data_IF_400297898539
#
_entry.id   IF_400297898539
#
_cell.length_a   1.000
_cell.length_b   1.000
_cell.length_c   1.000
_cell.angle_alpha   90.00
_cell.angle_beta   90.00
_cell.angle_gamma   90.00
#
_symmetry.space_group_name_H-M   'P 1'
#
loop_
_entity.id
_entity.type
_entity.pdbx_description
1 polymer ?
#
# COMPACT_ATOMS: atom_id res chain seq x y z
N UNK A 1 15.68 -5.37 16.00
CA UNK A 1 15.10 -6.65 15.59
C UNK A 1 16.54 -7.02 14.14
N UNK A 2 17.19 -8.07 14.01
CA UNK A 2 17.89 -8.60 13.68
C UNK A 2 17.54 -8.86 12.14
N UNK A 3 17.39 -9.17 10.81
CA UNK A 3 18.65 -8.73 10.31
C UNK A 3 18.39 -9.04 9.28
N UNK A 4 17.20 -9.30 8.33
CA UNK A 4 16.82 -9.89 7.16
C UNK A 4 16.16 -8.79 5.98
N UNK A 5 17.08 -7.74 6.23
CA UNK A 5 16.51 -6.93 5.34
C UNK A 5 18.23 -5.80 4.94
N UNK A 6 18.83 -5.78 3.76
CA UNK A 6 19.32 -4.99 3.05
C UNK A 6 19.05 -3.35 3.15
N UNK A 7 19.68 -2.27 3.89
CA UNK A 7 19.81 -1.36 3.30
C UNK A 7 20.22 -0.97 2.40
N UNK A 8 19.50 0.33 1.54
CA UNK A 8 19.93 0.78 -0.27
C UNK A 8 20.18 2.54 0.09
N UNK A 9 19.76 3.13 0.00
CA UNK A 9 19.92 4.50 0.50
C UNK A 9 18.68 5.18 0.81
N UNK A 10 19.20 6.49 1.27
CA UNK A 10 17.97 7.43 2.06
C UNK A 10 18.10 8.68 1.10
N UNK A 11 16.46 8.91 0.96
CA UNK A 11 16.10 9.49 0.30
C UNK A 11 15.07 10.74 1.71
N UNK A 12 15.58 11.98 1.41
CA UNK A 12 14.74 12.85 2.08
C UNK A 12 14.63 12.52 3.87
N UNK A 13 15.75 11.59 4.31
CA UNK A 13 15.64 11.09 5.60
C UNK A 13 14.88 9.95 5.86
N UNK A 14 14.32 9.40 5.02
CA UNK A 14 13.25 7.86 4.72
C UNK A 14 14.72 7.00 4.23
N UNK A 15 14.34 5.90 5.14
CA UNK A 15 15.98 4.35 4.79
C UNK A 15 14.93 3.90 3.90
N UNK A 16 15.41 3.56 2.55
CA UNK A 16 15.07 3.03 1.64
C UNK A 16 16.01 1.25 2.36
N UNK A 17 14.81 0.41 2.04
CA UNK A 17 15.41 -0.70 2.61
C UNK A 17 14.57 -2.13 1.69
N UNK A 18 15.34 -3.48 1.42
CA UNK A 18 14.91 -4.27 0.73
C UNK A 18 14.94 -5.63 1.53
N UNK A 19 13.38 -6.60 1.89
CA UNK A 19 13.87 -7.75 2.41
C UNK A 19 14.45 -8.96 2.15
N UNK A 20 15.34 -9.66 2.08
CA UNK A 20 15.64 -10.92 2.00
C UNK A 20 14.89 -11.82 1.00
N UNK A 21 13.54 -11.97 1.27
CA UNK A 21 12.69 -12.45 0.32
C UNK A 21 12.63 -12.09 -1.21
N UNK A 22 13.03 -10.57 -1.30
CA UNK A 22 13.12 -9.61 -2.46
C UNK A 22 14.22 -10.53 -3.50
N UNK A 23 14.86 -10.88 -3.15
CA UNK A 23 16.35 -11.57 -3.68
C UNK A 23 15.58 -13.35 -4.42
N UNK A 24 14.84 -13.72 -3.45
CA UNK A 24 14.10 -15.16 -3.79
C UNK A 24 13.03 -15.10 -5.05
N UNK A 25 12.35 -13.81 -4.66
CA UNK A 25 11.87 -12.84 -5.92
C UNK A 25 12.14 -12.72 -7.75
N UNK A 26 13.51 -12.08 -7.08
CA UNK A 26 14.62 -11.61 -8.54
C UNK A 26 15.48 -13.31 -8.60
N UNK A 27 15.13 -14.40 -8.30
CA UNK A 27 15.40 -15.88 -8.77
C UNK A 27 14.61 -16.33 -9.23
N UNK A 28 13.53 -16.56 -8.88
CA UNK A 28 12.07 -16.43 -9.57
C UNK A 28 12.16 -16.08 -11.31
N UNK A 29 12.30 -14.74 -10.53
CA UNK A 29 12.03 -13.94 -12.27
C UNK A 29 13.16 -13.67 -13.23
N UNK A 30 14.34 -14.35 -12.44
CA UNK A 30 15.16 -14.54 -13.26
C UNK A 30 15.31 -15.91 -14.45
N UNK A 31 14.90 -16.91 -12.88
CA UNK A 31 14.72 -18.27 -13.70
C UNK A 31 13.62 -18.42 -15.12
N UNK A 32 12.69 -17.53 -14.82
CA UNK A 32 11.60 -17.37 -15.66
C UNK A 32 12.09 -16.77 -17.01
N UNK A 33 12.67 -15.74 -16.83
CA UNK A 33 13.21 -15.08 -17.88
C UNK A 33 14.24 -15.69 -18.81
N UNK A 34 14.71 -16.66 -17.64
CA UNK A 34 15.93 -17.84 -18.40
C UNK A 34 15.89 -18.94 -19.56
N UNK A 35 14.08 -19.53 -18.93
CA UNK A 35 13.56 -20.26 -19.85
C UNK A 35 13.03 -19.27 -20.88
N UNK A 36 12.66 -18.67 -20.75
CA UNK A 36 11.75 -17.86 -21.43
C UNK A 36 10.36 -18.87 -21.87
N UNK A 37 8.88 -18.16 -22.73
CA UNK A 37 7.94 -18.83 -23.17
C UNK A 37 7.83 -18.50 -25.10
N UNK A 38 8.40 -20.11 -25.20
CA UNK A 38 8.87 -19.92 -26.87
C UNK A 38 6.98 -20.01 -27.63
N UNK A 39 6.11 -20.33 -26.78
CA UNK A 39 4.89 -20.51 -27.26
C UNK A 39 4.07 -18.40 -27.23
N UNK A 40 4.71 -17.90 -26.57
CA UNK A 40 4.66 -16.20 -26.59
C UNK A 40 5.39 -15.67 -27.11
N UNK A 41 6.11 -16.05 -27.61
CA UNK A 41 7.43 -15.47 -29.06
C UNK A 41 8.84 -14.67 -27.93
N UNK A 42 8.42 -14.79 -26.22
CA UNK A 42 9.25 -14.60 -24.93
C UNK A 42 10.82 -15.18 -25.50
N UNK A 43 11.73 -14.56 -25.81
CA UNK A 43 13.14 -14.98 -26.02
C UNK A 43 14.15 -15.05 -24.41
N UNK A 44 14.01 -16.52 -24.81
CA UNK A 44 14.66 -17.40 -23.11
C UNK A 44 16.76 -16.65 -23.15
N UNK A 45 17.19 -17.09 -22.57
CA UNK A 45 18.66 -17.22 -22.14
C UNK A 45 18.95 -15.51 -21.27
N UNK A 46 19.81 -15.67 -21.17
CA UNK A 46 20.46 -13.62 -20.62
C UNK A 46 19.90 -12.64 -21.57
N UNK A 47 19.27 -12.58 -22.69
CA UNK A 47 17.77 -11.73 -22.92
C UNK A 47 16.67 -11.40 -22.00
N UNK A 48 16.70 -12.77 -21.72
CA UNK A 48 14.97 -12.94 -21.04
C UNK A 48 14.72 -12.69 -19.60
N UNK A 49 16.23 -12.98 -19.14
CA UNK A 49 16.37 -12.89 -17.71
C UNK A 49 16.93 -11.06 -17.41
N UNK A 50 17.77 -10.48 -18.48
CA UNK A 50 17.49 -8.87 -19.03
C UNK A 50 16.16 -8.44 -18.85
N UNK A 51 15.41 -8.31 -19.21
CA UNK A 51 14.17 -8.59 -19.97
C UNK A 51 13.12 -7.93 -18.40
N UNK A 52 13.14 -9.52 -18.43
CA UNK A 52 11.98 -9.62 -16.94
C UNK A 52 12.66 -9.14 -15.86
N UNK A 53 13.84 -8.90 -15.52
CA UNK A 53 14.85 -8.10 -14.70
C UNK A 53 14.12 -6.56 -14.52
N UNK A 54 14.50 -6.14 -15.90
CA UNK A 54 14.16 -4.53 -16.03
C UNK A 54 12.50 -4.49 -15.81
N UNK A 55 11.93 -4.85 -15.99
CA UNK A 55 10.30 -5.20 -15.96
C UNK A 55 10.54 -4.92 -14.05
N UNK A 56 10.98 -5.92 -13.91
CA UNK A 56 10.76 -6.41 -12.24
C UNK A 56 10.84 -4.92 -11.43
N UNK A 57 12.05 -4.66 -11.76
CA UNK A 57 12.80 -3.33 -11.01
C UNK A 57 11.93 -2.20 -11.70
N UNK A 58 11.79 -2.12 -12.52
CA UNK A 58 10.18 -0.31 -13.06
C UNK A 58 9.42 -0.66 -12.06
N UNK A 59 8.47 -1.96 -12.20
CA UNK A 59 7.25 -2.03 -11.41
C UNK A 59 7.36 -1.59 -10.30
N UNK A 60 8.94 -2.34 -9.39
CA UNK A 60 9.07 -2.18 -7.78
C UNK A 60 9.61 -0.48 -7.57
N UNK A 61 10.11 0.28 -8.62
CA UNK A 61 10.38 1.86 -8.69
C UNK A 61 9.21 2.47 -8.84
N UNK A 62 8.20 2.00 -9.63
CA UNK A 62 6.59 2.35 -9.47
C UNK A 62 5.85 2.11 -8.09
N UNK A 63 6.08 0.98 -7.23
CA UNK A 63 6.26 0.77 -5.73
C UNK A 63 6.65 1.82 -5.10
N UNK A 64 7.82 2.26 -5.33
CA UNK A 64 8.52 3.03 -4.44
C UNK A 64 7.87 4.65 -4.33
N UNK A 65 8.11 5.38 -5.81
CA UNK A 65 7.28 6.04 -6.67
C UNK A 65 5.62 6.10 -5.28
N UNK A 66 5.04 5.28 -5.34
CA UNK A 66 3.71 4.98 -4.77
C UNK A 66 4.16 5.46 -3.15
N UNK A 67 5.09 4.53 -2.47
CA UNK A 67 5.43 4.37 -1.14
C UNK A 67 5.65 6.28 -0.70
N UNK A 68 6.46 7.10 -1.61
CA UNK A 68 7.09 8.52 -1.23
C UNK A 68 6.17 9.06 -1.49
N UNK A 69 4.85 8.58 -2.31
CA UNK A 69 3.44 9.39 -2.45
C UNK A 69 2.80 9.85 -1.12
N UNK A 70 2.91 8.92 -0.23
CA UNK A 70 2.21 8.50 1.17
C UNK A 70 3.40 9.25 1.86
N UNK A 71 4.04 8.79 2.16
CA UNK A 71 5.90 9.31 3.11
C UNK A 71 5.89 10.93 2.96
N UNK A 72 5.48 11.43 1.94
CA UNK A 72 5.99 13.04 1.40
C UNK A 72 4.64 13.96 1.99
N UNK A 73 3.42 13.41 1.82
CA UNK A 73 2.58 14.30 1.90
C UNK A 73 2.12 14.12 3.80
N UNK A 74 3.04 12.73 4.30
CA UNK A 74 2.81 12.85 5.69
C UNK A 74 4.07 12.92 6.49
N UNK A 75 5.26 13.73 5.94
CA UNK A 75 6.04 14.20 6.46
C UNK A 75 5.48 16.45 6.48
N UNK A 76 4.62 16.17 5.26
CA UNK A 76 4.55 17.93 5.19
C UNK A 76 3.15 17.79 6.46
N UNK A 77 2.64 17.31 6.95
CA UNK A 77 1.70 16.88 7.68
C UNK A 77 2.21 16.62 9.36
N UNK A 78 3.92 17.08 9.17
CA UNK A 78 4.75 16.34 10.24
C UNK A 78 4.59 15.10 11.09
N UNK A 79 4.36 14.56 10.52
CA UNK A 79 4.69 12.65 10.80
C UNK A 79 5.96 12.26 10.22
N UNK A 80 6.69 11.46 11.27
CA UNK A 80 7.74 10.92 10.70
C UNK A 80 7.53 9.70 9.72
N UNK A 81 8.48 9.69 9.10
CA UNK A 81 8.57 8.30 8.05
C UNK A 81 10.26 7.63 8.14
N UNK A 82 10.36 6.14 8.96
CA UNK A 82 11.53 6.56 9.13
C UNK A 82 12.19 5.64 7.72
N UNK A 83 11.72 4.52 7.44
CA UNK A 83 11.85 3.33 6.20
C UNK A 83 10.86 3.19 5.41
N UNK A 84 11.15 2.77 4.06
CA UNK A 84 10.01 2.37 3.35
C UNK A 84 11.15 0.52 3.15
N UNK A 85 10.21 -0.19 3.22
CA UNK A 85 10.94 -1.32 3.16
C UNK A 85 10.49 -2.42 1.86
N UNK A 86 10.73 -2.58 1.18
CA UNK A 86 10.56 -3.45 0.01
C UNK A 86 10.70 -5.28 0.37
N UNK A 87 9.24 -5.57 -0.12
CA UNK A 87 9.27 -7.28 0.05
C UNK A 87 8.51 -7.70 -1.38
N UNK A 88 8.43 -9.16 -1.44
CA UNK A 88 7.78 -9.46 -2.97
C UNK A 88 6.51 -9.11 -2.99
N UNK A 89 5.85 -8.70 -1.84
CA UNK A 89 4.26 -8.05 -1.71
C UNK A 89 4.04 -6.86 -2.08
N UNK A 90 4.87 -6.05 -2.47
CA UNK A 90 4.95 -4.79 -2.05
C UNK A 90 5.89 -4.14 -1.44
N UNK A 91 5.97 -2.29 -1.36
CA UNK A 91 6.39 -1.80 -0.49
C UNK A 91 5.44 -1.39 1.09
N UNK A 92 6.36 -1.08 2.03
CA UNK A 92 5.73 -1.21 3.56
C UNK A 92 6.35 0.20 3.69
N UNK A 93 5.78 1.57 4.08
CA UNK A 93 6.50 2.59 5.14
C UNK A 93 6.04 2.55 6.50
N UNK A 94 7.16 2.80 7.11
CA UNK A 94 7.13 2.84 9.01
C UNK A 94 6.73 4.52 9.11
N UNK A 95 5.68 4.37 9.48
CA UNK A 95 5.57 5.66 10.24
C UNK A 95 5.52 5.89 11.93
N UNK A 96 6.07 6.81 12.23
CA UNK A 96 5.79 7.24 13.76
C UNK A 96 4.51 6.93 14.08
N UNK A 97 3.57 7.65 13.48
CA UNK A 97 2.05 7.47 13.88
C UNK A 97 1.40 7.87 13.05
N UNK A 98 0.34 7.79 12.40
CA UNK A 98 -0.78 8.12 11.71
C UNK A 98 -2.01 8.85 12.16
N UNK A 99 -1.95 9.92 11.67
CA UNK A 99 -2.73 10.82 12.26
C UNK A 99 -4.09 10.39 12.34
N UNK A 100 -4.60 10.60 13.37
CA UNK A 100 -6.12 10.37 14.02
C UNK A 100 -7.24 11.34 13.26
N UNK A 101 -6.83 12.72 12.78
CA UNK A 101 -7.63 13.40 12.33
C UNK A 101 -7.95 12.85 10.55
N UNK A 102 -9.55 12.77 10.38
CA UNK A 102 -9.77 12.22 9.28
C UNK A 102 -9.27 12.81 7.58
N UNK A 103 -9.66 14.28 7.60
CA UNK A 103 -8.76 14.95 6.63
C UNK A 103 -7.01 14.27 5.99
N UNK A 104 -6.49 14.71 7.24
CA UNK A 104 -4.99 14.00 7.05
C UNK A 104 -4.93 12.99 6.54
N UNK A 105 -4.98 12.05 7.23
CA UNK A 105 -5.14 10.50 6.79
C UNK A 105 -5.84 9.89 5.71
N UNK A 106 -6.99 10.77 4.71
CA UNK A 106 -7.86 10.57 3.90
C UNK A 106 -6.40 11.01 2.74
N UNK A 107 -5.48 12.25 2.71
CA UNK A 107 -4.93 12.92 2.06
C UNK A 107 -3.91 12.13 1.69
N UNK A 108 -3.14 11.60 2.71
CA UNK A 108 -1.65 10.96 3.36
C UNK A 108 -1.98 9.66 2.53
N UNK A 109 -2.94 8.90 2.53
CA UNK A 109 -3.33 8.00 1.72
C UNK A 109 -4.38 7.66 0.48
N UNK A 110 -4.57 8.86 0.15
CA UNK A 110 -4.62 9.09 -1.41
C UNK A 110 -3.43 9.86 -2.29
N UNK A 111 -2.50 10.31 -1.85
CA UNK A 111 -1.36 10.25 -2.28
C UNK A 111 -0.63 9.43 -3.12
N UNK A 112 -0.26 8.22 -2.47
CA UNK A 112 0.05 6.80 -3.07
C UNK A 112 -0.52 7.03 -4.70
N UNK A 113 -2.08 6.16 -4.49
CA UNK A 113 -2.98 6.50 -5.50
C UNK A 113 -2.29 6.98 -6.75
N UNK A 114 -2.82 8.20 -6.22
CA UNK A 114 -2.65 9.52 -6.87
C UNK A 114 -0.93 9.73 -7.65
N UNK A 115 0.16 9.36 -6.99
CA UNK A 115 1.23 8.84 -8.15
C UNK A 115 1.06 7.95 -9.17
N UNK A 116 0.54 6.32 -8.65
CA UNK A 116 0.11 5.91 -9.90
C UNK A 116 -0.65 6.27 -10.75
N UNK A 117 -1.86 7.23 -10.72
CA UNK A 117 -2.47 8.07 -11.84
C UNK A 117 -1.76 9.06 -12.47
N UNK A 118 -0.95 9.79 -11.82
CA UNK A 118 -0.12 10.81 -12.36
C UNK A 118 1.03 10.11 -12.95
N UNK A 119 1.34 9.19 -13.04
CA UNK A 119 2.96 8.20 -13.68
C UNK A 119 1.95 7.80 -15.21
N UNK A 120 1.05 6.96 -14.84
CA UNK A 120 0.07 6.59 -15.88
C UNK A 120 -0.28 8.12 -16.89
N UNK A 121 -0.70 8.83 -16.36
CA UNK A 121 -1.21 9.82 -17.16
C UNK A 121 0.29 10.08 -17.94
N UNK A 122 1.09 10.38 -17.47
CA UNK A 122 2.55 10.81 -18.00
C UNK A 122 2.38 9.74 -19.36
N UNK A 123 2.57 8.18 -18.84
CA UNK A 123 3.03 7.25 -20.30
C UNK A 123 1.92 7.15 -20.88
N UNK A 124 0.51 7.11 -20.61
CA UNK A 124 -0.83 7.39 -21.64
C UNK A 124 -0.36 8.98 -22.54
N UNK A 125 0.01 10.16 -21.81
CA UNK A 125 0.52 10.72 -23.46
C UNK A 125 1.79 10.83 -23.84
N UNK A 126 2.56 9.93 -23.50
CA UNK A 126 4.13 9.18 -23.88
C UNK A 126 4.32 8.18 -25.39
N UNK A 127 2.92 7.43 -25.13
CA UNK A 127 2.69 6.05 -25.65
C UNK A 127 1.58 5.24 -26.65
N UNK A 128 0.92 6.38 -25.86
CA UNK A 128 -0.49 6.00 -26.06
C UNK A 128 -1.92 5.47 -24.99
N UNK A 129 -2.81 5.14 -25.35
CA UNK A 129 -4.12 4.34 -25.01
C UNK A 129 -3.70 2.94 -25.69
N UNK A 130 -3.67 1.86 -24.44
CA UNK A 130 -3.41 0.32 -25.02
C UNK A 130 -4.76 -0.20 -26.07
N UNK A 131 -4.73 -0.49 -26.82
CA UNK A 131 -5.99 -0.81 -27.68
C UNK A 131 -6.53 -2.52 -27.83
N UNK A 132 -7.34 -2.65 -26.84
CA UNK A 132 -7.83 -4.05 -26.72
C UNK A 132 -8.46 -4.00 -24.69
N UNK A 133 -9.45 -4.83 -24.95
CA UNK A 133 -9.82 -5.20 -23.36
C UNK A 133 -9.66 -6.67 -23.40
N UNK A 134 -9.22 -7.66 -22.20
CA UNK A 134 -8.73 -6.77 -21.28
C UNK A 134 -7.37 -6.41 -21.47
N UNK A 135 -6.77 -5.45 -20.65
CA UNK A 135 -5.73 -5.03 -21.13
C UNK A 135 -4.38 -6.54 -20.19
N UNK A 136 -4.09 -7.13 -21.49
CA UNK A 136 -3.27 -8.31 -20.70
C UNK A 136 -1.74 -8.15 -21.30
N UNK A 137 -0.76 -8.68 -20.01
CA UNK A 137 0.50 -8.49 -19.99
C UNK A 137 0.80 -9.42 -21.16
N UNK A 138 0.14 -9.94 -22.07
CA UNK A 138 0.75 -10.64 -22.78
C UNK A 138 0.00 -10.22 -24.04
N UNK A 139 1.14 -10.00 -25.01
CA UNK A 139 1.21 -9.22 -26.38
C UNK A 139 1.58 -7.49 -25.82
N UNK A 140 2.97 -7.10 -25.50
CA UNK A 140 3.44 -5.97 -25.59
C UNK A 140 4.56 -6.17 -26.10
N UNK A 141 5.10 -5.36 -26.99
CA UNK A 141 6.36 -5.65 -28.08
C UNK A 141 7.66 -5.29 -26.93
N UNK A 142 9.11 -6.24 -27.16
CA UNK A 142 9.88 -5.59 -26.65
C UNK A 142 10.78 -4.65 -27.03
N UNK A 143 9.93 -3.60 -27.11
CA UNK A 143 10.52 -2.49 -27.37
C UNK A 143 9.90 -0.56 -26.51
N UNK A 144 10.69 0.30 -26.34
CA UNK A 144 10.25 0.96 -25.55
C UNK A 144 8.52 1.51 -25.37
N UNK A 145 8.01 1.20 -26.04
CA UNK A 145 6.73 1.96 -26.33
C UNK A 145 6.32 0.54 -25.98
N UNK A 146 6.11 -0.57 -25.99
CA UNK A 146 5.40 -1.93 -25.42
C UNK A 146 6.09 -1.57 -24.01
N UNK A 147 7.07 -1.16 -23.46
CA UNK A 147 8.07 -1.54 -22.32
C UNK A 147 6.77 -0.18 -21.33
N UNK A 148 6.91 0.86 -22.18
CA UNK A 148 5.78 1.93 -21.67
C UNK A 148 4.27 1.90 -21.08
N UNK A 149 4.13 1.46 -22.18
CA UNK A 149 2.44 0.40 -22.50
C UNK A 149 2.13 -0.13 -20.78
N UNK A 150 3.23 -1.11 -20.65
CA UNK A 150 3.02 -2.31 -19.88
C UNK A 150 2.90 -1.71 -18.25
N UNK A 151 3.79 -0.29 -18.11
CA UNK A 151 4.38 0.52 -16.91
C UNK A 151 2.73 1.48 -16.77
N UNK A 152 2.10 1.78 -17.93
CA UNK A 152 1.41 2.34 -17.58
C UNK A 152 -0.02 1.76 -17.29
N UNK A 153 -0.43 0.31 -17.59
CA UNK A 153 -1.23 -0.62 -17.31
C UNK A 153 -1.04 -1.57 -16.07
N UNK A 154 0.37 -1.42 -15.70
CA UNK A 154 0.57 -1.86 -14.23
C UNK A 154 0.25 -0.29 -13.31
N UNK A 155 0.81 0.87 -13.64
CA UNK A 155 0.03 1.80 -12.46
C UNK A 155 -1.28 1.95 -12.10
N UNK A 156 -1.92 1.74 -13.24
CA UNK A 156 -3.49 1.67 -13.70
C UNK A 156 -4.37 0.57 -12.75
N UNK A 157 -3.72 -0.61 -12.54
CA UNK A 157 -4.09 -1.92 -12.21
C UNK A 157 -3.42 -1.35 -10.48
N UNK A 158 -2.40 -0.66 -10.05
CA UNK A 158 -2.01 -0.94 -8.93
C UNK A 158 -2.38 0.74 -8.04
N UNK A 159 -2.82 1.58 -9.01
CA UNK A 159 -4.01 2.90 -8.10
C UNK A 159 -5.10 2.43 -8.11
N UNK A 160 -6.13 1.41 -9.00
CA UNK A 160 -7.32 1.50 -9.12
C UNK A 160 -7.58 0.10 -7.81
N UNK A 161 -6.51 -0.97 -8.22
CA UNK A 161 -6.59 -1.86 -7.37
C UNK A 161 -6.50 -1.58 -5.61
N UNK A 162 -5.58 -0.59 -5.07
CA UNK A 162 -5.32 0.29 -3.89
C UNK A 162 -6.36 1.05 -3.77
N UNK A 163 -7.38 1.56 -4.69
CA UNK A 163 -8.73 2.52 -3.84
C UNK A 163 -10.05 1.15 -3.59
N UNK A 164 -9.95 0.10 -4.03
CA UNK A 164 -10.28 -0.99 -3.39
C UNK A 164 -10.96 -0.79 -1.93
N UNK A 165 -11.99 -0.56 -1.54
CA UNK A 165 -12.26 -0.18 -0.13
C UNK A 165 -12.26 -1.31 0.69
N UNK A 166 -11.44 -1.70 0.62
CA UNK A 166 -10.93 -3.33 1.55
C UNK A 166 -9.60 -3.09 2.40
N UNK A 167 -9.53 -3.52 3.45
CA UNK A 167 -8.24 -3.90 4.25
C UNK A 167 -7.27 -4.73 3.08
N UNK A 168 -6.00 -4.71 3.22
CA UNK A 168 -4.99 -3.45 3.85
C UNK A 168 -4.82 -2.41 2.96
N UNK A 169 -5.60 -2.36 1.67
CA UNK A 169 -5.11 -1.34 0.70
C UNK A 169 -5.58 0.16 1.03
N UNK A 170 -5.07 0.87 0.18
CA UNK A 170 -5.86 2.75 0.70
C UNK A 170 -6.79 3.08 0.39
N UNK A 171 -7.90 2.10 -0.04
CA UNK A 171 -9.07 2.24 -0.46
C UNK A 171 -9.59 1.90 0.87
N UNK A 172 -9.34 0.92 1.86
CA UNK A 172 -10.17 0.66 2.59
C UNK A 172 -9.69 1.42 3.87
N UNK A 173 -8.44 2.08 4.25
CA UNK A 173 -8.07 3.40 5.24
C UNK A 173 -8.47 4.39 4.42
N UNK A 174 -8.80 5.23 3.28
CA UNK A 174 -9.57 6.18 2.50
C UNK A 174 -11.10 6.18 2.96
N UNK A 175 -11.82 5.03 3.03
CA UNK A 175 -13.05 4.98 3.26
C UNK A 175 -13.21 4.74 4.90
N UNK A 176 -12.56 4.36 5.27
CA UNK A 176 -12.62 4.36 7.18
C UNK A 176 -12.64 6.24 7.19
N UNK A 177 -11.42 6.49 6.62
CA UNK A 177 -11.52 8.15 6.82
C UNK A 177 -12.35 9.21 6.65
N UNK A 178 -13.28 8.58 5.48
CA UNK A 178 -14.70 9.29 5.66
C UNK A 178 -15.81 8.96 6.44
N UNK A 179 -15.26 7.69 6.88
CA UNK A 179 -16.54 7.62 8.07
C UNK A 179 -16.17 8.26 8.99
N UNK A 180 -14.84 8.21 9.48
CA UNK A 180 -14.38 8.98 10.59
C UNK A 180 -14.46 9.97 10.74
N UNK A 181 -15.20 11.22 9.85
CA UNK A 181 -15.36 12.80 9.32
C UNK A 181 -17.17 12.59 10.62
N UNK A 182 -17.89 11.52 10.60
CA UNK A 182 -19.08 11.29 10.95
C UNK A 182 -19.09 10.61 12.13
N UNK A 183 -18.47 9.25 12.34
CA UNK A 183 -18.21 8.60 13.30
C UNK A 183 -16.92 8.41 14.10
N UNK A 184 -17.16 7.59 15.32
CA UNK A 184 -16.15 7.53 15.89
C UNK A 184 -14.65 6.23 15.45
N UNK A 185 -13.35 7.16 15.56
CA UNK A 185 -12.49 6.27 15.04
C UNK A 185 -12.29 4.91 14.68
N UNK A 186 -12.72 3.88 16.22
CA UNK A 186 -12.84 3.01 15.75
C UNK A 186 -14.63 2.20 15.38
N UNK A 187 -14.96 2.64 15.44
CA UNK A 187 -16.80 2.44 14.64
C UNK A 187 -16.29 2.57 12.91
N UNK A 188 -15.66 3.60 12.57
CA UNK A 188 -15.57 3.76 11.26
C UNK A 188 -14.51 2.79 10.96
N UNK A 189 -13.33 2.47 11.95
CA UNK A 189 -12.57 1.07 11.39
C UNK A 189 -13.34 -0.24 11.11
N UNK A 190 -14.58 -0.19 12.06
CA UNK A 190 -15.06 -1.68 12.52
C UNK A 190 -16.09 -1.84 11.36
N UNK A 191 -16.64 -0.57 10.59
CA UNK A 191 -17.70 -0.61 9.20
C UNK A 191 -16.96 -1.38 8.03
N UNK A 192 -15.26 -0.23 7.81
CA UNK A 192 -14.48 -0.55 6.78
C UNK A 192 -14.19 -1.96 6.91
N UNK A 193 -13.54 -2.91 8.05
CA UNK A 193 -12.94 -3.90 8.12
C UNK A 193 -13.93 -4.78 7.38
N UNK A 194 -15.52 -4.07 8.01
CA UNK A 194 -16.83 -5.55 7.93
C UNK A 194 -17.12 -5.49 6.49
N UNK A 195 -16.68 -4.12 6.23
CA UNK A 195 -17.32 -4.11 4.54
C UNK A 195 -16.07 -4.56 3.73
N UNK A 196 -14.94 -4.46 4.16
CA UNK A 196 -14.13 -5.37 3.22
C UNK A 196 -13.72 -6.95 2.97
N UNK A 197 -14.53 -7.42 4.46
CA UNK A 197 -14.73 -8.60 4.70
C UNK A 197 -15.69 -9.75 3.73
N UNK A 198 -16.85 -8.76 3.71
CA UNK A 198 -18.06 -8.63 2.87
C UNK A 198 -17.72 -8.76 1.04
N UNK A 199 -16.61 -7.74 1.04
CA UNK A 199 -16.24 -7.91 -0.42
C UNK A 199 -15.25 -9.16 -0.59
N UNK A 200 -14.31 -9.46 0.31
CA UNK A 200 -13.35 -10.37 0.11
C UNK A 200 -14.31 -11.63 0.21
N UNK A 201 -15.27 -12.14 1.16
CA UNK A 201 -15.79 -13.05 0.74
C UNK A 201 -17.30 -13.42 -0.84
N UNK A 202 -17.42 -12.15 -1.07
CA UNK A 202 -18.17 -11.98 -2.73
C UNK A 202 -17.03 -12.19 -3.83
N UNK A 203 -16.05 -11.35 -3.84
CA UNK A 203 -15.06 -12.14 -4.44
C UNK A 203 -14.21 -13.70 -4.34
N UNK A 204 -14.35 -14.12 -3.36
CA UNK A 204 -13.45 -15.58 -2.99
C UNK A 204 -14.80 -16.63 -3.85
N UNK A 205 -16.25 -16.29 -3.69
CA UNK A 205 -17.01 -17.17 -3.99
C UNK A 205 -17.00 -16.63 -5.47
N UNK A 206 -16.79 -15.76 -6.19
CA UNK A 206 -17.05 -15.34 -7.16
C UNK A 206 -16.04 -16.16 -7.91
N UNK A 207 -14.57 -15.64 -7.65
CA UNK A 207 -13.36 -17.08 -7.58
C UNK A 207 -13.98 -18.27 -7.92
N UNK A 208 -14.06 -18.70 -6.83
CA UNK A 208 -14.32 -20.36 -6.79
C UNK A 208 -15.25 -20.25 -8.10
N UNK A 209 -16.90 -19.89 -7.80
CA UNK A 209 -17.59 -20.30 -8.49
C UNK A 209 -17.81 -19.97 -10.41
N UNK A 210 -17.40 -18.68 -9.97
CA UNK A 210 -17.85 -17.74 -11.15
C UNK A 210 -16.59 -18.20 -12.70
N UNK A 211 -15.78 -17.60 -11.94
CA UNK A 211 -14.14 -17.75 -12.49
C UNK A 211 -13.37 -19.13 -12.23
N UNK A 212 -13.59 -20.14 -11.68
CA UNK A 212 -12.60 -21.47 -11.43
C UNK A 212 -11.17 -21.07 -11.31
N UNK A 213 -11.15 -19.72 -10.46
CA UNK A 213 -9.48 -19.57 -10.21
C UNK A 213 -9.21 -19.84 -8.53
N UNK A 214 -9.00 -20.83 -7.96
CA UNK A 214 -8.90 -21.23 -6.47
C UNK A 214 -7.83 -20.53 -5.92
N UNK A 215 -7.13 -20.33 -6.57
CA UNK A 215 -5.58 -19.05 -5.98
C UNK A 215 -6.29 -17.59 -5.71
N UNK A 216 -7.18 -17.67 -7.22
CA UNK A 216 -7.78 -15.86 -6.56
C UNK A 216 -8.50 -15.92 -5.32
N UNK A 217 -9.17 -17.07 -5.07
CA UNK A 217 -10.16 -17.37 -3.65
C UNK A 217 -9.44 -17.59 -2.14
N UNK A 218 -7.53 -17.81 -2.29
CA UNK A 218 -7.22 -17.80 -1.63
C UNK A 218 -6.26 -16.25 -1.08
N UNK A 219 -6.39 -15.27 -2.48
CA UNK A 219 -6.16 -13.93 -2.50
C UNK A 219 -6.50 -12.93 -1.54
N UNK A 220 -8.24 -13.66 -1.79
CA UNK A 220 -9.52 -12.89 -1.27
C UNK A 220 -9.42 -13.39 0.14
N UNK A 221 -9.42 -14.81 0.51
CA UNK A 221 -9.03 -15.27 2.08
C UNK A 221 -7.73 -14.71 2.73
N UNK A 222 -6.84 -14.20 2.37
CA UNK A 222 -5.88 -13.50 2.95
C UNK A 222 -6.14 -11.80 3.01
N UNK A 223 -7.04 -11.54 1.94
CA UNK A 223 -7.64 -9.68 2.34
C UNK A 223 -8.65 -9.87 3.70
N UNK A 224 -9.38 -11.09 3.53
CA UNK A 224 -10.40 -10.77 4.74
C UNK A 224 -9.71 -11.01 6.26
N UNK A 225 -8.49 -11.98 6.25
CA UNK A 225 -7.65 -12.11 7.79
C UNK A 225 -6.90 -10.40 7.66
N UNK A 226 -6.37 -10.31 6.40
CA UNK A 226 -5.69 -8.55 6.98
C UNK A 226 -6.63 -7.59 7.64
N UNK A 227 -8.06 -7.41 6.86
CA UNK A 227 -9.14 -6.77 7.61
C UNK A 227 -9.61 -7.21 8.92
N UNK A 228 -9.24 -8.34 9.51
CA UNK A 228 -9.62 -8.20 10.84
C UNK A 228 -8.22 -8.00 11.69
N UNK A 229 -7.14 -8.35 11.23
CA UNK A 229 -5.82 -8.16 12.08
C UNK A 229 -5.60 -6.62 12.39
N UNK A 230 -6.58 -5.77 11.17
CA UNK A 230 -6.22 -4.12 11.35
C UNK A 230 -7.10 -3.77 12.36
N UNK A 231 -8.49 -4.18 11.97
CA UNK A 231 -9.45 -3.98 13.25
C UNK A 231 -8.87 -4.05 14.45
N UNK A 232 -8.65 -5.43 14.91
CA UNK A 232 -8.16 -5.76 16.22
C UNK A 232 -6.89 -5.02 16.61
N UNK A 233 -5.73 -4.43 15.76
CA UNK A 233 -4.81 -3.56 16.37
C UNK A 233 -5.61 -2.00 16.47
N UNK A 234 -6.04 -1.88 15.65
CA UNK A 234 -6.89 -0.09 16.79
C UNK A 234 -7.60 -0.05 17.00
N UNK A 235 -8.11 -1.13 17.52
CA UNK A 235 -8.97 -1.46 19.02
C UNK A 235 -7.97 -1.87 20.03
N UNK A 236 -6.88 -2.57 20.09
CA UNK A 236 -6.10 -2.74 20.86
C UNK A 236 -5.24 -1.45 21.19
N UNK A 237 -5.02 -0.76 20.12
CA UNK A 237 -4.54 0.44 20.51
C UNK A 237 -5.15 1.87 21.53
N UNK A 238 -6.46 1.79 21.12
CA UNK A 238 -8.00 2.70 22.23
C UNK A 238 -7.78 2.23 23.15
N UNK A 239 -7.77 0.73 23.70
CA UNK A 239 -8.11 0.10 25.11
C UNK A 239 -6.26 0.99 25.48
N UNK A 240 -5.42 0.45 24.88
CA UNK A 240 -4.17 0.83 25.65
C UNK A 240 -4.03 2.08 25.81
N UNK A 241 -4.50 3.15 24.81
CA UNK A 241 -4.15 4.80 25.41
C UNK A 241 -5.13 5.18 26.34
N UNK A 242 -6.36 4.25 26.12
CA UNK A 242 -7.59 4.85 27.64
C UNK A 242 -6.90 4.24 28.79
N UNK A 243 -6.24 3.23 28.86
CA UNK A 243 -5.61 2.60 29.75
C UNK A 243 -4.58 3.69 30.48
N UNK A 244 -3.59 3.95 29.74
CA UNK A 244 -2.52 4.88 30.36
C UNK A 244 -3.21 6.83 30.59
N UNK A 245 -4.18 6.65 29.71
CA UNK A 245 -4.60 8.19 29.91
C UNK A 245 -5.13 7.84 31.51
N UNK A 246 -6.03 6.48 31.82
CA UNK A 246 -6.48 6.55 33.14
C UNK A 246 -5.35 6.66 34.53
N UNK A 247 -4.23 5.60 34.08
CA UNK A 247 -2.78 5.83 34.96
C UNK A 247 -2.38 6.97 34.85
N UNK A 248 -2.38 8.05 34.11
CA UNK A 248 -1.47 8.85 34.21
C UNK A 248 -2.53 10.35 35.06
N UNK A 249 -3.59 10.28 35.00
CA UNK A 249 -4.83 10.97 35.68
C UNK A 249 -4.63 10.42 37.08
N UNK A 250 -4.44 8.92 37.33
CA UNK A 250 -3.92 8.70 38.83
C UNK A 250 -3.07 9.37 39.43
N UNK A 251 -1.80 9.26 38.67
CA UNK A 251 -0.46 9.52 39.01
C UNK A 251 -0.17 10.87 39.63
N UNK A 252 -0.34 11.00 38.25
CA UNK A 252 -0.68 13.38 38.21
C UNK A 252 -2.27 13.60 38.12
N UNK A 253 -2.28 14.08 39.52
CA UNK A 253 -3.93 15.11 38.58
C UNK A 253 -3.59 16.14 38.80
N UNK A 254 -3.70 16.77 37.26
CA UNK A 254 -3.75 18.31 37.63
C UNK A 254 -4.37 19.17 38.59
N UNK A 255 -4.15 19.48 39.57
CA UNK A 255 -4.37 19.97 40.48
C UNK A 255 -4.72 21.66 39.27
N UNK A 256 -6.40 22.07 39.85
CA UNK A 256 -6.56 23.22 38.96
C UNK A 256 -5.53 24.68 39.62
N UNK A 257 -5.33 25.10 38.32
CA UNK A 257 -4.74 26.19 38.56
C UNK A 257 -5.38 27.41 39.16
N UNK A 258 -5.24 27.85 40.39
CA UNK A 258 -6.45 28.48 41.64
C UNK A 258 -6.92 29.70 40.74
N UNK A 259 -7.94 29.74 40.48
CA UNK A 259 -8.12 31.43 39.82
C UNK A 259 -7.11 32.31 40.16
N UNK A 260 -6.97 33.09 38.88
CA UNK A 260 -6.13 34.42 39.45
C UNK A 260 -6.12 35.06 40.65
N UNK A 261 -5.59 35.50 41.77
CA UNK A 261 -5.28 36.29 42.79
C UNK A 261 -6.39 37.67 42.10
N UNK A 262 -7.39 38.29 43.12
CA UNK A 262 -8.04 39.38 42.49
C UNK A 262 -6.84 40.37 42.93
N UNK A 263 -7.05 41.10 41.36
CA UNK A 263 -6.27 42.74 41.26
C UNK A 263 -6.61 43.29 42.48
N UNK A 264 -5.64 43.44 43.60
CA UNK A 264 -6.14 44.74 44.99
C UNK A 264 -6.01 45.69 43.93
N UNK A 265 -7.07 46.44 43.69
CA UNK A 265 -7.66 48.13 42.92
C UNK A 265 -7.41 49.01 44.92
#
# INVERSE_FOLDING_TARGET
MLGWSMNLFRVRGILLSVHFTFFLLLAVVAWDGWKGIPEEGAVGGWVGVAWNIGILMAFFTCVVLHEFGHSFTAMHYGVGVRRILLMPIGGMAEFDSIPREPAKEFLITLAGPAVNFAIALVLMVAVGVPQGWPWTTHGYTADAAGFGRLLLTWNLAMGLFNLVPVFPMDGGRIFRALLATKLPYVRATFIAATVGKVLAVAGAAAALFGFDAPLTAVLFAFIFFAGEVEYRAVKRREIEDAYWRAAMARIYPITPIPDEPPVLR
#
